data_IF_696743282453
#
_entry.id   IF_696743282453
#
_cell.length_a   1.000
_cell.length_b   1.000
_cell.length_c   1.000
_cell.angle_alpha   90.00
_cell.angle_beta   90.00
_cell.angle_gamma   90.00
#
_symmetry.space_group_name_H-M   'P 1'
#
loop_
_entity.id
_entity.type
_entity.pdbx_description
1 polymer ?
#
# COMPACT_ATOMS: atom_id res chain seq x y z
N UNK A 1 -48.10 -49.50 -51.70
CA UNK A 1 -46.54 -49.11 -52.03
C UNK A 1 -45.99 -47.45 -51.38
N UNK A 2 -44.96 -48.34 -50.54
CA UNK A 2 -44.21 -47.09 -49.82
C UNK A 2 -43.53 -46.13 -50.63
N UNK A 3 -43.97 -44.88 -50.27
CA UNK A 3 -43.02 -43.92 -50.93
C UNK A 3 -41.93 -42.84 -50.27
N UNK A 4 -40.93 -43.06 -49.49
CA UNK A 4 -40.43 -42.23 -48.76
C UNK A 4 -39.60 -41.62 -49.33
N UNK A 5 -39.91 -40.35 -49.42
CA UNK A 5 -38.87 -39.26 -49.99
C UNK A 5 -38.44 -38.49 -48.50
N UNK A 6 -37.22 -39.17 -48.48
CA UNK A 6 -36.09 -38.18 -46.82
C UNK A 6 -35.19 -37.00 -47.83
N UNK A 7 -36.51 -36.05 -47.83
CA UNK A 7 -35.64 -34.52 -48.17
C UNK A 7 -34.42 -34.46 -47.19
N UNK A 8 -33.10 -34.92 -47.68
CA UNK A 8 -32.19 -34.25 -46.80
C UNK A 8 -31.91 -33.17 -46.89
N UNK A 9 -32.22 -32.11 -45.70
CA UNK A 9 -32.18 -31.02 -45.60
C UNK A 9 -30.43 -30.73 -45.03
N UNK A 10 -29.19 -30.52 -46.03
CA UNK A 10 -28.09 -30.42 -45.63
C UNK A 10 -27.65 -29.18 -45.49
N UNK A 11 -28.84 -28.17 -44.31
CA UNK A 11 -28.09 -26.90 -43.78
C UNK A 11 -26.98 -26.81 -43.71
N UNK A 12 -25.59 -26.41 -44.58
CA UNK A 12 -24.30 -26.08 -44.05
C UNK A 12 -24.30 -25.00 -43.30
N UNK A 13 -24.69 -25.47 -42.22
CA UNK A 13 -24.25 -24.50 -40.92
C UNK A 13 -22.44 -24.06 -40.95
N UNK A 14 -22.16 -23.50 -41.48
CA UNK A 14 -20.63 -22.99 -41.43
C UNK A 14 -20.44 -22.47 -39.94
N UNK A 15 -20.37 -23.43 -38.78
CA UNK A 15 -19.80 -22.72 -37.81
C UNK A 15 -18.56 -21.53 -38.34
N UNK A 16 -19.16 -20.31 -38.01
CA UNK A 16 -18.00 -19.31 -38.07
C UNK A 16 -17.67 -19.15 -36.60
N UNK A 17 -16.93 -19.84 -36.31
CA UNK A 17 -15.78 -19.48 -34.97
C UNK A 17 -15.63 -18.16 -35.18
N UNK A 18 -16.37 -17.70 -34.34
CA UNK A 18 -15.93 -15.52 -33.73
C UNK A 18 -15.31 -16.24 -32.79
N UNK A 19 -13.53 -16.29 -33.22
CA UNK A 19 -12.37 -16.19 -32.16
C UNK A 19 -13.13 -14.59 -31.75
N UNK A 20 -12.91 -14.85 -30.25
CA UNK A 20 -13.16 -13.79 -29.83
C UNK A 20 -11.88 -13.02 -29.99
N UNK A 21 -12.07 -11.57 -30.62
CA UNK A 21 -10.41 -10.80 -30.77
C UNK A 21 -10.42 -10.51 -28.87
N UNK A 22 -9.33 -11.28 -28.40
CA UNK A 22 -8.58 -10.63 -27.14
C UNK A 22 -8.41 -9.39 -26.78
N UNK A 23 -9.65 -8.72 -26.41
CA UNK A 23 -9.31 -7.55 -25.95
C UNK A 23 -8.62 -7.32 -24.98
N UNK A 24 -7.56 -7.38 -24.52
CA UNK A 24 -6.33 -6.98 -23.91
C UNK A 24 -5.99 -5.97 -23.49
N UNK A 25 -5.84 -5.27 -22.32
CA UNK A 25 -5.27 -3.97 -22.59
C UNK A 25 -4.34 -3.98 -22.15
N UNK A 26 -3.09 -3.14 -23.00
CA UNK A 26 -1.37 -3.41 -23.33
C UNK A 26 -1.00 -2.58 -21.99
N UNK A 27 -0.09 -3.23 -21.40
CA UNK A 27 0.71 -2.56 -20.34
C UNK A 27 0.56 -1.06 -20.47
N UNK A 28 1.08 -0.68 -21.09
CA UNK A 28 1.22 0.94 -21.94
C UNK A 28 0.22 1.89 -21.47
N UNK A 29 -1.04 0.88 -21.59
CA UNK A 29 -2.24 1.77 -21.39
C UNK A 29 -3.20 1.35 -19.94
N UNK A 30 -1.79 0.82 -19.25
CA UNK A 30 -2.24 0.27 -17.89
C UNK A 30 -2.41 1.83 -17.11
N UNK A 31 -3.61 2.28 -16.09
CA UNK A 31 -3.61 3.32 -15.36
C UNK A 31 -3.67 3.11 -13.64
N UNK A 32 -3.48 1.45 -13.41
CA UNK A 32 -3.73 1.70 -11.62
C UNK A 32 -2.20 1.57 -11.15
N UNK A 33 -1.77 2.70 -10.47
CA UNK A 33 -0.73 3.01 -9.99
C UNK A 33 0.00 4.12 -10.04
N UNK A 34 0.85 4.82 -9.04
CA UNK A 34 1.23 6.16 -8.88
C UNK A 34 2.44 5.90 -9.66
N UNK A 35 3.32 5.37 -9.85
CA UNK A 35 4.80 5.10 -10.61
C UNK A 35 4.94 4.27 -11.73
N UNK A 36 5.75 4.05 -12.48
CA UNK A 36 5.86 2.80 -13.52
C UNK A 36 6.20 1.53 -12.94
N UNK A 37 6.68 1.46 -11.37
CA UNK A 37 6.08 0.11 -10.79
C UNK A 37 5.56 -0.25 -10.33
N UNK A 38 4.57 0.41 -9.48
CA UNK A 38 3.52 0.19 -9.28
C UNK A 38 2.28 0.21 -10.14
N UNK A 39 2.61 0.57 -11.14
CA UNK A 39 1.52 0.21 -12.58
C UNK A 39 2.32 -1.22 -13.04
N UNK A 40 3.22 -1.74 -12.99
CA UNK A 40 3.80 -2.56 -13.50
C UNK A 40 3.30 -4.13 -12.27
N UNK A 41 3.33 -4.02 -11.05
CA UNK A 41 2.71 -4.60 -10.29
C UNK A 41 1.63 -4.85 -10.21
N UNK A 42 0.39 -3.83 -10.47
CA UNK A 42 -1.14 -4.27 -10.27
C UNK A 42 -1.43 -4.36 -12.12
N UNK A 43 -0.86 -4.52 -12.71
CA UNK A 43 -0.77 -4.83 -13.84
C UNK A 43 -0.21 -6.33 -14.05
N UNK A 44 0.37 -6.98 -13.41
CA UNK A 44 0.90 -8.59 -13.29
C UNK A 44 0.03 -9.58 -12.39
N UNK A 45 -0.74 -8.52 -11.13
CA UNK A 45 -1.53 -9.05 -10.74
C UNK A 45 -2.88 -9.61 -10.99
N UNK A 46 -3.37 -8.27 -11.41
CA UNK A 46 -4.77 -8.00 -11.90
C UNK A 46 -4.77 -8.73 -13.91
N UNK A 47 -3.91 -8.78 -14.34
CA UNK A 47 -3.67 -9.78 -15.07
C UNK A 47 -3.66 -11.27 -15.25
N UNK A 48 -2.87 -11.53 -14.19
CA UNK A 48 -2.81 -13.34 -13.48
C UNK A 48 -4.32 -13.87 -13.34
N UNK A 49 -4.48 -12.71 -11.86
CA UNK A 49 -5.70 -13.17 -11.70
C UNK A 49 -7.40 -12.81 -11.75
N UNK A 50 -7.44 -11.50 -12.40
CA UNK A 50 -8.52 -11.11 -13.33
C UNK A 50 -8.78 -10.77 -14.42
N UNK A 51 -7.92 -11.19 -15.11
CA UNK A 51 -7.73 -11.42 -16.84
C UNK A 51 -8.99 -10.92 -17.38
N UNK A 52 -10.04 -11.55 -17.09
CA UNK A 52 -11.53 -11.02 -17.93
C UNK A 52 -11.94 -9.90 -17.45
N UNK A 53 -11.46 -9.03 -16.38
CA UNK A 53 -12.19 -8.40 -16.11
C UNK A 53 -10.97 -6.85 -15.75
N UNK A 54 -10.19 -7.29 -16.26
CA UNK A 54 -8.87 -6.54 -16.72
C UNK A 54 -9.41 -4.95 -17.48
N UNK A 55 -9.76 -4.64 -18.17
CA UNK A 55 -10.48 -3.33 -18.77
C UNK A 55 -11.21 -2.73 -17.67
N UNK A 56 -12.48 -3.61 -17.09
CA UNK A 56 -13.04 -2.67 -16.14
C UNK A 56 -12.08 -2.79 -15.17
N UNK A 57 -11.28 -2.83 -14.56
CA UNK A 57 -10.11 -2.58 -13.67
C UNK A 57 -9.57 -1.71 -13.59
N UNK A 58 -8.51 -1.39 -15.28
CA UNK A 58 -8.17 -0.07 -15.65
C UNK A 58 -8.89 0.97 -15.72
N UNK A 59 -10.41 1.15 -16.57
CA UNK A 59 -11.22 1.94 -16.40
C UNK A 59 -11.43 2.41 -15.27
N UNK A 60 -11.59 1.90 -13.86
CA UNK A 60 -11.78 2.05 -12.62
C UNK A 60 -10.68 3.67 -12.39
N UNK A 61 -9.40 2.98 -12.21
CA UNK A 61 -8.13 3.88 -11.91
C UNK A 61 -8.53 5.03 -12.98
N UNK A 62 -8.57 4.94 -14.28
CA UNK A 62 -8.68 5.81 -14.84
C UNK A 62 -9.47 7.17 -14.52
N UNK A 63 -10.62 6.53 -13.88
CA UNK A 63 -11.71 7.64 -13.45
C UNK A 63 -11.19 7.92 -12.00
N UNK A 64 -10.61 6.87 -11.02
CA UNK A 64 -10.27 7.99 -10.11
C UNK A 64 -9.06 8.43 -10.27
N UNK A 65 -8.35 8.68 -11.22
CA UNK A 65 -7.37 9.71 -11.40
C UNK A 65 -7.83 10.86 -12.03
N UNK A 66 -8.81 10.79 -12.39
CA UNK A 66 -9.48 11.83 -12.83
C UNK A 66 -10.31 12.44 -12.05
N UNK A 67 -10.73 11.80 -11.35
CA UNK A 67 -11.62 12.30 -10.06
C UNK A 67 -10.64 13.42 -8.89
N UNK A 68 -9.70 12.61 -8.84
CA UNK A 68 -8.60 13.03 -7.87
C UNK A 68 -8.01 14.78 -8.85
N UNK A 69 -7.31 14.26 -10.10
CA UNK A 69 -6.99 15.89 -11.35
C UNK A 69 -8.52 16.86 -11.03
N UNK A 70 -9.98 16.51 -11.08
CA UNK A 70 -10.91 17.21 -10.40
C UNK A 70 -11.41 17.76 -9.01
N UNK A 71 -10.37 17.76 -8.20
CA UNK A 71 -10.15 17.83 -6.98
C UNK A 71 -11.64 17.36 -6.65
N UNK A 72 -12.62 16.72 -6.63
CA UNK A 72 -13.77 16.06 -6.31
C UNK A 72 -14.28 15.61 -4.52
N UNK A 73 -12.42 15.75 -3.80
CA UNK A 73 -12.92 15.24 -2.98
C UNK A 73 -12.39 13.75 -2.57
N UNK A 74 -11.12 13.53 -1.95
CA UNK A 74 -9.98 12.42 -1.76
C UNK A 74 -11.31 11.62 -1.58
N UNK A 75 -11.96 11.20 -0.54
CA UNK A 75 -12.95 10.33 0.42
C UNK A 75 -14.18 9.95 -0.43
N UNK A 76 -14.75 10.77 -1.29
CA UNK A 76 -15.38 10.64 -2.56
C UNK A 76 -15.01 10.12 -3.63
N UNK A 77 -13.98 10.23 -4.32
CA UNK A 77 -13.54 9.74 -5.44
C UNK A 77 -12.66 8.36 -5.23
N UNK A 78 -12.31 8.14 -3.63
CA UNK A 78 -12.02 6.83 -3.37
C UNK A 78 -13.59 5.58 -3.19
N UNK A 79 -14.38 6.20 -2.51
CA UNK A 79 -15.09 5.67 -2.42
C UNK A 79 -16.44 5.28 -4.04
N UNK A 80 -16.24 5.85 -5.03
CA UNK A 80 -16.25 5.88 -6.15
C UNK A 80 -15.69 4.70 -7.24
N UNK A 81 -14.21 5.12 -6.50
CA UNK A 81 -13.37 3.51 -7.26
C UNK A 81 -13.15 2.60 -6.39
N UNK A 82 -13.65 2.25 -5.56
CA UNK A 82 -14.18 1.09 -4.44
C UNK A 82 -15.41 0.58 -4.78
N UNK A 83 -16.12 1.14 -5.31
CA UNK A 83 -17.56 0.87 -5.84
C UNK A 83 -17.20 0.47 -7.41
N UNK A 84 -17.04 0.88 -8.35
CA UNK A 84 -16.26 0.52 -9.35
C UNK A 84 -15.48 -0.97 -9.28
N UNK A 85 -14.12 -1.25 -8.75
CA UNK A 85 -14.28 -2.16 -8.49
C UNK A 85 -15.35 -3.56 -8.14
N UNK A 86 -15.44 -3.07 -7.42
CA UNK A 86 -16.53 -4.28 -6.40
C UNK A 86 -17.60 -4.85 -7.64
N UNK A 87 -18.16 -3.53 -8.82
CA UNK A 87 -18.60 -3.89 -9.81
C UNK A 87 -18.10 -4.57 -10.73
N UNK A 88 -16.40 -4.72 -10.82
CA UNK A 88 -16.09 -5.03 -12.02
C UNK A 88 -15.20 -6.17 -11.56
N UNK A 89 -15.61 -6.80 -10.38
CA UNK A 89 -15.81 -8.00 -9.66
C UNK A 89 -16.41 -8.89 -9.59
N UNK A 90 -17.83 -8.41 -9.88
CA UNK A 90 -19.29 -9.02 -9.99
C UNK A 90 -19.28 -10.18 -11.19
N UNK A 91 -18.51 -9.31 -12.30
CA UNK A 91 -18.35 -10.23 -13.76
C UNK A 91 -16.94 -10.70 -14.02
N UNK A 92 -16.98 -11.05 -12.83
CA UNK A 92 -15.36 -11.84 -13.42
C UNK A 92 -15.47 -13.51 -12.73
N UNK A 93 -14.85 -13.99 -14.15
CA UNK A 93 -14.73 -15.97 -13.99
C UNK A 93 -14.28 -16.41 -12.53
N UNK A 94 -13.21 -15.37 -11.75
CA UNK A 94 -12.57 -15.87 -10.87
C UNK A 94 -12.51 -14.96 -9.70
N UNK A 95 -14.52 -14.85 -8.86
CA UNK A 95 -14.36 -13.78 -8.36
C UNK A 95 -13.97 -13.69 -6.91
N UNK A 96 -13.59 -14.93 -6.35
CA UNK A 96 -12.67 -14.89 -5.21
C UNK A 96 -11.41 -13.98 -5.21
N UNK A 97 -10.58 -14.24 -6.02
CA UNK A 97 -9.29 -13.52 -6.39
C UNK A 97 -9.54 -12.50 -6.66
N UNK A 98 -10.59 -11.78 -7.67
CA UNK A 98 -9.96 -10.78 -7.80
C UNK A 98 -11.16 -9.41 -7.06
N UNK A 99 -11.83 -10.18 -5.71
CA UNK A 99 -12.59 -9.57 -4.78
C UNK A 99 -11.39 -9.50 -3.78
N UNK A 100 -10.38 -9.89 -3.80
CA UNK A 100 -9.33 -10.10 -2.91
C UNK A 100 -8.49 -9.13 -3.29
N UNK A 101 -7.94 -8.60 -4.77
CA UNK A 101 -7.45 -7.48 -4.96
C UNK A 101 -8.05 -6.58 -4.98
N UNK A 102 -9.37 -6.10 -5.59
CA UNK A 102 -10.33 -4.91 -5.50
C UNK A 102 -10.19 -4.54 -3.79
N UNK A 103 -10.47 -5.52 -3.06
CA UNK A 103 -10.30 -4.99 -1.79
C UNK A 103 -8.79 -3.97 -1.10
N UNK A 104 -8.27 -5.15 -1.32
CA UNK A 104 -7.00 -4.43 -1.44
C UNK A 104 -6.75 -3.03 -2.06
N UNK A 105 -6.54 -2.89 -3.27
CA UNK A 105 -6.59 -1.37 -4.26
C UNK A 105 -7.77 -0.63 -3.35
N UNK A 106 -8.76 -0.62 -3.30
CA UNK A 106 -9.88 0.13 -1.90
C UNK A 106 -9.05 0.36 -1.26
N UNK A 107 -8.40 -0.26 -0.48
CA UNK A 107 -7.61 -0.34 0.94
C UNK A 107 -6.33 0.84 0.66
N UNK A 108 -6.04 0.79 -0.52
CA UNK A 108 -4.57 1.01 -0.17
C UNK A 108 -4.61 3.00 -0.74
N UNK A 109 -5.65 3.16 -1.31
CA UNK A 109 -6.56 4.44 -1.79
C UNK A 109 -6.64 5.15 -0.63
N UNK A 110 -7.38 4.63 0.45
CA UNK A 110 -8.15 5.09 1.39
C UNK A 110 -7.15 5.43 2.48
N UNK A 111 -6.01 4.83 2.66
CA UNK A 111 -5.03 5.10 3.33
C UNK A 111 -3.63 6.06 3.08
N UNK A 112 -3.67 5.29 1.42
CA UNK A 112 -1.94 6.09 0.95
C UNK A 112 -2.32 7.23 0.16
N UNK A 113 -3.91 7.06 -0.15
CA UNK A 113 -3.80 8.19 -1.74
C UNK A 113 -4.37 9.63 -1.44
N UNK A 114 -3.98 10.21 0.12
CA UNK A 114 -3.74 11.49 0.40
C UNK A 114 -2.89 12.57 -0.44
N UNK A 115 -1.72 11.07 -0.40
CA UNK A 115 -0.33 12.01 -1.24
C UNK A 115 -0.59 12.27 -2.72
N UNK A 116 -1.19 11.25 -3.10
CA UNK A 116 -1.71 11.48 -4.76
C UNK A 116 -2.73 12.28 -5.18
N UNK A 117 -4.00 12.27 -4.18
CA UNK A 117 -4.86 13.63 -3.94
C UNK A 117 -4.65 15.00 -4.09
N UNK A 118 -3.09 15.23 -3.21
CA UNK A 118 -2.70 16.47 -2.97
C UNK A 118 -1.84 16.77 -4.07
N UNK A 119 -0.63 16.02 -4.20
CA UNK A 119 0.02 16.17 -5.87
C UNK A 119 -0.88 16.00 -7.23
N UNK A 120 -2.21 15.41 -7.25
CA UNK A 120 -3.13 16.08 -8.44
C UNK A 120 -3.84 17.36 -8.23
N UNK A 121 -4.16 17.91 -7.45
CA UNK A 121 -4.17 19.31 -6.84
C UNK A 121 -3.68 20.06 -7.69
N UNK A 122 -1.96 19.97 -7.16
CA UNK A 122 -0.55 20.51 -7.37
C UNK A 122 -0.51 20.61 -9.05
N UNK A 123 -0.85 20.06 -9.56
CA UNK A 123 -0.89 19.64 -11.19
C UNK A 123 -1.62 20.57 -11.98
N UNK A 124 -2.79 20.58 -11.40
CA UNK A 124 -4.35 21.31 -12.11
C UNK A 124 -3.48 22.96 -11.52
N UNK A 125 -3.09 23.62 -10.94
CA UNK A 125 -2.96 24.81 -10.18
C UNK A 125 -1.90 25.74 -11.53
N UNK A 126 -0.75 24.33 -11.86
CA UNK A 126 -0.05 24.72 -13.04
C UNK A 126 -0.05 24.75 -14.35
N UNK A 127 -1.61 24.21 -14.62
CA UNK A 127 -1.71 24.38 -15.76
C UNK A 127 -2.74 25.70 -15.95
N UNK A 128 -3.83 26.12 -14.98
CA UNK A 128 -4.50 27.14 -14.78
C UNK A 128 -3.25 28.25 -15.43
N UNK A 129 -2.10 28.33 -14.53
CA UNK A 129 -1.18 29.50 -14.41
C UNK A 129 -0.65 29.80 -15.92
N UNK A 130 -0.56 28.60 -16.56
CA UNK A 130 0.30 28.56 -17.88
C UNK A 130 -0.69 29.64 -19.33
N UNK A 131 -2.07 29.30 -19.07
CA UNK A 131 -2.83 30.28 -19.41
C UNK A 131 -2.29 31.21 -19.34
N UNK A 132 -2.22 32.05 -18.39
CA UNK A 132 -2.21 33.28 -18.37
C UNK A 132 -0.47 34.11 -18.75
N UNK A 133 0.63 33.45 -18.35
CA UNK A 133 1.87 33.50 -18.93
C UNK A 133 2.21 34.07 -20.35
N UNK A 134 1.35 33.48 -21.55
CA UNK A 134 1.55 34.22 -22.28
C UNK A 134 1.41 35.42 -23.18
N UNK A 135 1.85 36.16 -22.44
CA UNK A 135 2.27 38.02 -22.37
C UNK A 135 2.99 38.60 -21.02
N UNK A 136 4.48 38.54 -20.92
CA UNK A 136 5.21 39.32 -20.93
C UNK A 136 6.44 38.82 -20.54
N UNK A 137 7.52 40.26 -20.84
CA UNK A 137 8.96 39.66 -21.39
C UNK A 137 9.90 39.98 -19.95
N UNK A 138 11.04 39.33 -20.03
CA UNK A 138 12.60 39.61 -20.15
C UNK A 138 13.08 40.35 -18.89
N UNK A 139 14.22 39.98 -18.42
CA UNK A 139 15.61 40.36 -17.37
C UNK A 139 15.11 40.33 -15.55
N UNK A 140 16.04 40.06 -14.89
CA UNK A 140 17.40 40.10 -15.09
C UNK A 140 18.06 39.49 -14.00
N UNK A 141 19.46 39.45 -14.15
CA UNK A 141 20.22 38.90 -13.34
C UNK A 141 20.83 39.24 -12.10
N UNK A 142 20.68 38.48 -10.78
CA UNK A 142 20.76 39.10 -9.17
C UNK A 142 21.95 38.26 -8.75
N UNK A 143 23.27 38.24 -7.85
CA UNK A 143 24.43 37.88 -7.86
C UNK A 143 23.88 37.56 -5.94
N UNK A 144 24.49 36.09 -5.97
CA UNK A 144 24.10 35.57 -4.44
C UNK A 144 24.85 36.38 -3.16
N UNK A 145 24.28 36.87 -2.52
CA UNK A 145 24.96 37.51 -1.98
C UNK A 145 24.89 36.35 -0.43
N UNK A 146 26.59 36.09 0.31
CA UNK A 146 26.27 35.01 1.34
C UNK A 146 25.11 35.25 2.54
N UNK A 147 24.44 34.73 2.49
CA UNK A 147 23.07 34.92 3.72
C UNK A 147 23.92 34.43 5.09
N UNK A 148 24.39 34.63 6.21
CA UNK A 148 24.15 34.27 7.48
C UNK A 148 23.17 33.08 7.49
N UNK A 149 23.54 31.30 7.93
CA UNK A 149 22.49 30.59 8.08
C UNK A 149 21.14 30.86 9.16
N UNK A 150 20.08 30.62 8.90
CA UNK A 150 19.12 30.28 9.72
C UNK A 150 19.48 29.54 10.94
N UNK A 151 19.03 30.40 12.01
CA UNK A 151 19.56 29.35 13.53
C UNK A 151 19.10 28.51 13.82
N UNK A 152 17.92 27.30 12.76
CA UNK A 152 17.71 26.40 12.58
C UNK A 152 17.54 25.90 11.29
N UNK A 153 18.28 24.78 11.17
CA UNK A 153 17.80 23.98 9.89
C UNK A 153 16.51 23.30 9.88
N UNK A 154 15.30 23.38 9.73
CA UNK A 154 13.88 22.83 9.58
C UNK A 154 14.21 21.52 8.49
N UNK A 155 13.92 20.07 8.82
CA UNK A 155 14.23 19.04 7.95
C UNK A 155 12.89 18.69 6.87
N UNK A 156 13.55 19.20 5.84
CA UNK A 156 12.22 18.63 5.04
C UNK A 156 11.75 17.18 4.99
N UNK A 157 11.14 17.10 5.59
CA UNK A 157 10.52 15.70 5.83
C UNK A 157 8.73 16.16 5.84
N UNK A 158 8.48 15.29 4.83
CA UNK A 158 6.82 15.68 4.29
C UNK A 158 5.78 14.73 4.98
N UNK A 159 6.44 13.75 5.49
CA UNK A 159 5.79 12.88 6.06
C UNK A 159 5.57 13.50 7.72
N UNK A 160 4.03 13.88 8.04
CA UNK A 160 4.09 14.44 9.62
C UNK A 160 4.48 13.39 10.58
N UNK A 161 4.36 12.33 10.89
CA UNK A 161 4.72 11.07 11.99
C UNK A 161 6.19 11.07 11.95
N UNK A 162 7.00 11.02 10.73
CA UNK A 162 7.83 10.67 10.34
C UNK A 162 8.75 12.12 11.19
N UNK A 163 8.23 13.32 10.75
CA UNK A 163 8.36 14.41 11.35
C UNK A 163 8.95 14.54 12.65
N UNK A 164 7.44 13.78 13.25
CA UNK A 164 7.51 14.12 14.46
C UNK A 164 8.70 13.30 15.11
N UNK A 165 8.68 12.23 15.02
CA UNK A 165 9.66 11.13 15.66
C UNK A 165 11.11 11.05 15.04
N UNK A 166 11.33 12.06 14.07
CA UNK A 166 12.53 13.01 14.01
C UNK A 166 13.12 13.74 15.09
N UNK A 167 12.08 14.70 15.27
CA UNK A 167 11.92 15.82 16.55
C UNK A 167 12.38 15.07 17.51
N UNK A 168 11.63 14.06 18.06
CA UNK A 168 12.04 13.35 19.16
C UNK A 168 13.20 12.79 19.38
N UNK A 169 13.44 11.95 18.03
CA UNK A 169 15.70 11.35 17.98
C UNK A 169 16.32 12.21 18.57
N UNK A 170 15.93 13.52 17.57
CA UNK A 170 16.82 14.51 17.65
C UNK A 170 16.84 15.19 19.66
N UNK A 171 15.91 14.86 20.25
CA UNK A 171 15.51 15.29 21.81
C UNK A 171 16.86 14.01 22.36
N UNK A 172 16.93 13.02 22.25
CA UNK A 172 16.77 11.53 22.77
C UNK A 172 18.41 11.48 22.52
N UNK A 173 18.73 11.87 21.01
CA UNK A 173 20.07 11.58 20.73
C UNK A 173 20.68 12.85 20.81
N UNK A 174 20.93 13.46 21.69
CA UNK A 174 21.73 14.66 22.07
C UNK A 174 23.08 14.56 21.59
N UNK A 175 23.51 13.63 22.04
CA UNK A 175 24.96 13.20 21.45
C UNK A 175 25.53 13.14 20.04
N UNK A 176 24.91 12.96 19.05
CA UNK A 176 24.34 12.95 17.93
C UNK A 176 24.08 13.94 16.67
N UNK A 177 23.58 14.90 17.86
CA UNK A 177 22.54 16.33 17.27
C UNK A 177 23.03 16.76 15.71
N UNK A 178 24.34 16.84 16.40
CA UNK A 178 25.41 17.23 14.47
C UNK A 178 24.89 16.63 13.40
N UNK A 179 25.18 14.89 13.99
CA UNK A 179 25.29 14.16 12.86
C UNK A 179 23.99 14.29 12.07
N UNK A 180 23.37 14.52 12.78
CA UNK A 180 21.10 14.04 12.62
C UNK A 180 20.83 15.61 11.58
N UNK A 181 21.49 16.54 11.97
CA UNK A 181 21.28 17.96 11.30
C UNK A 181 22.05 17.69 9.76
N UNK A 182 23.62 17.36 9.88
CA UNK A 182 24.25 16.82 8.54
C UNK A 182 23.12 15.97 7.68
N UNK A 183 22.76 14.38 8.26
CA UNK A 183 22.02 14.06 7.58
C UNK A 183 20.61 14.84 6.49
N UNK A 184 20.15 15.39 7.42
CA UNK A 184 19.02 16.19 7.63
C UNK A 184 19.36 17.41 6.38
N UNK A 185 20.38 18.15 6.25
CA UNK A 185 20.90 18.82 5.77
C UNK A 185 20.59 18.54 4.21
N UNK A 186 21.50 17.15 4.00
CA UNK A 186 21.86 16.58 2.68
C UNK A 186 19.96 16.36 2.29
N UNK A 187 19.26 15.71 2.87
CA UNK A 187 17.99 15.26 2.90
C UNK A 187 17.04 16.29 1.80
N UNK A 188 17.73 17.58 3.23
CA UNK A 188 17.08 19.14 2.59
C UNK A 188 17.09 19.63 1.03
N UNK A 189 18.82 18.93 1.27
CA UNK A 189 19.11 19.60 0.05
C UNK A 189 18.96 18.45 -1.62
N UNK A 190 18.72 17.14 -1.14
CA UNK A 190 18.15 16.40 -2.23
C UNK A 190 16.65 16.91 -3.02
N UNK A 191 15.97 16.99 -1.93
CA UNK A 191 14.22 17.71 -2.35
C UNK A 191 14.51 18.86 -2.97
N UNK A 192 15.12 19.76 -2.51
CA UNK A 192 14.92 21.33 -3.25
C UNK A 192 15.86 20.80 -4.54
N UNK A 193 16.57 20.03 -5.23
CA UNK A 193 17.25 19.73 -6.58
C UNK A 193 16.53 19.42 -7.40
N UNK A 194 14.98 19.39 -7.37
CA UNK A 194 13.75 18.75 -8.27
C UNK A 194 13.82 17.82 -8.74
N UNK A 195 15.40 17.10 -9.36
CA UNK A 195 15.49 16.33 -10.30
C UNK A 195 16.41 15.13 -10.21
N UNK A 196 15.70 14.83 -8.46
CA UNK A 196 16.36 12.92 -7.80
C UNK A 196 14.80 12.51 -7.05
N UNK A 197 14.36 11.69 -7.54
CA UNK A 197 12.91 10.96 -7.05
C UNK A 197 13.12 10.96 -5.62
N UNK A 198 12.18 11.86 -5.01
CA UNK A 198 11.83 11.68 -3.55
C UNK A 198 12.32 11.01 -2.51
N UNK A 199 11.91 9.43 -3.17
CA UNK A 199 12.29 8.24 -2.67
C UNK A 199 14.26 7.74 -2.49
N UNK A 200 14.32 8.47 -3.45
CA UNK A 200 15.91 8.65 -3.63
C UNK A 200 16.71 9.21 -2.52
N UNK A 201 15.72 10.07 -2.18
CA UNK A 201 16.22 11.41 -1.01
C UNK A 201 16.08 10.79 -0.14
N UNK A 202 14.87 9.92 0.61
CA UNK A 202 14.32 9.50 2.02
C UNK A 202 15.42 8.31 1.97
N UNK A 203 15.92 7.41 0.77
CA UNK A 203 16.48 6.22 0.89
C UNK A 203 18.17 6.27 1.38
N UNK A 204 18.40 7.87 0.81
CA UNK A 204 20.11 7.95 1.53
C UNK A 204 19.42 8.64 2.84
N UNK A 205 18.93 9.60 2.79
CA UNK A 205 18.75 9.91 4.14
C UNK A 205 18.45 9.12 5.65
N UNK A 206 17.79 7.72 5.29
CA UNK A 206 17.15 6.42 6.22
C UNK A 206 18.90 6.14 6.21
N UNK A 207 19.49 5.47 4.91
CA UNK A 207 20.95 5.05 5.13
C UNK A 207 22.56 5.97 5.82
N UNK A 208 21.69 7.21 5.67
CA UNK A 208 22.83 8.01 6.57
C UNK A 208 22.37 8.29 7.85
N UNK A 209 21.35 8.03 8.45
CA UNK A 209 20.53 7.94 9.98
C UNK A 209 20.45 6.39 10.20
N UNK A 210 21.18 5.50 9.58
CA UNK A 210 21.31 4.21 9.96
C UNK A 210 22.99 3.99 10.11
N UNK A 211 23.42 4.95 9.81
CA UNK A 211 25.52 4.77 10.04
C UNK A 211 25.54 5.13 11.24
N UNK A 212 24.49 6.43 11.90
CA UNK A 212 24.64 6.65 13.19
C UNK A 212 24.08 5.76 14.13
N UNK A 213 23.02 4.64 13.90
CA UNK A 213 23.02 3.84 14.51
C UNK A 213 24.25 2.59 14.98
N UNK A 214 25.26 2.58 13.64
CA UNK A 214 26.42 2.00 14.45
C UNK A 214 27.16 2.15 15.49
N UNK A 215 27.26 3.78 15.65
CA UNK A 215 27.87 4.55 16.76
C UNK A 215 27.14 4.47 18.23
N UNK A 216 25.68 4.12 18.15
CA UNK A 216 24.36 3.93 19.29
C UNK A 216 24.56 2.03 20.09
N UNK A 217 24.94 2.59 20.98
CA UNK A 217 24.62 1.37 22.20
C UNK A 217 23.32 0.61 21.63
N UNK A 218 22.95 -0.59 21.26
CA UNK A 218 22.13 -1.61 20.72
C UNK A 218 21.05 -1.47 22.01
N UNK A 219 19.64 -0.79 21.37
CA UNK A 219 18.59 -1.23 22.68
C UNK A 219 18.71 -0.32 23.89
N UNK A 220 19.78 0.79 23.12
CA UNK A 220 19.09 2.40 23.96
C UNK A 220 18.09 2.95 23.47
N UNK A 221 17.89 3.75 24.00
CA UNK A 221 16.54 4.63 24.05
C UNK A 221 16.91 5.27 22.63
N UNK A 222 18.21 5.72 22.23
CA UNK A 222 18.79 6.69 21.10
C UNK A 222 18.15 5.88 19.44
N UNK A 223 18.92 4.20 20.32
CA UNK A 223 18.71 2.79 19.06
C UNK A 223 17.19 3.44 18.60
N UNK A 224 16.39 3.17 19.78
CA UNK A 224 14.74 3.13 19.46
C UNK A 224 14.05 4.19 18.76
N UNK A 225 14.45 5.20 19.17
CA UNK A 225 14.32 6.65 18.25
C UNK A 225 14.50 6.31 17.08
N UNK A 226 15.86 6.13 16.59
CA UNK A 226 16.05 6.38 14.88
C UNK A 226 15.25 5.00 14.61
N UNK A 227 15.42 4.00 15.12
CA UNK A 227 14.28 3.09 14.33
C UNK A 227 13.00 3.30 14.15
N UNK A 228 12.17 4.03 14.88
CA UNK A 228 11.18 4.85 14.48
C UNK A 228 11.27 5.86 13.17
N UNK A 229 12.11 6.77 13.12
CA UNK A 229 12.43 7.44 12.27
C UNK A 229 12.69 6.66 10.93
N UNK A 230 13.68 6.29 11.14
CA UNK A 230 14.05 4.80 9.86
C UNK A 230 12.98 4.38 9.20
N UNK A 231 11.74 3.29 10.04
CA UNK A 231 10.55 2.65 9.87
C UNK A 231 9.45 3.41 9.17
N UNK A 232 9.66 4.56 9.18
CA UNK A 232 8.44 5.62 8.76
C UNK A 232 8.81 6.13 7.33
N UNK A 233 10.22 6.62 7.33
CA UNK A 233 10.94 6.85 5.97
C UNK A 233 11.45 5.78 4.96
N UNK A 234 11.85 4.84 5.37
CA UNK A 234 12.38 3.57 4.35
C UNK A 234 11.23 2.30 5.09
N UNK A 235 10.11 2.59 5.67
CA UNK A 235 9.70 1.05 5.64
C UNK A 235 8.10 1.24 4.52
N UNK A 236 8.22 2.20 3.29
CA UNK A 236 7.76 2.01 2.33
C UNK A 236 8.33 0.83 1.27
N UNK A 237 9.91 0.86 1.38
CA UNK A 237 10.58 0.08 0.09
C UNK A 237 10.85 -1.70 1.32
N UNK A 238 11.33 -1.81 1.77
CA UNK A 238 11.62 -3.20 2.42
C UNK A 238 10.65 -3.87 2.36
N UNK A 239 9.03 -3.56 2.32
CA UNK A 239 7.56 -4.08 1.76
C UNK A 239 7.63 -4.85 0.70
N UNK A 240 8.44 -5.15 0.01
CA UNK A 240 8.66 -5.57 -1.64
C UNK A 240 8.85 -7.46 -0.81
N UNK A 241 9.66 -7.80 0.43
CA UNK A 241 9.90 -8.94 0.51
C UNK A 241 9.03 -9.38 1.46
N UNK A 242 8.78 -10.58 1.69
CA UNK A 242 7.87 -11.02 2.53
C UNK A 242 8.05 -10.60 4.11
N UNK A 243 9.17 -10.41 4.24
CA UNK A 243 9.26 -10.39 5.64
C UNK A 243 9.49 -9.17 6.26
N UNK A 244 9.35 -8.05 5.15
CA UNK A 244 9.16 -6.17 5.36
C UNK A 244 7.43 -6.30 5.72
N UNK A 245 6.79 -7.33 5.03
CA UNK A 245 5.59 -7.06 5.63
C UNK A 245 4.93 -7.22 6.59
N UNK A 246 5.83 -8.75 7.38
CA UNK A 246 5.60 -9.41 8.34
C UNK A 246 5.90 -8.43 9.57
N UNK A 247 7.31 -8.13 9.50
CA UNK A 247 7.49 -6.58 10.36
C UNK A 247 6.54 -5.67 10.72
N UNK A 248 6.13 -5.22 9.65
CA UNK A 248 5.25 -3.85 9.89
C UNK A 248 3.84 -4.40 10.49
N UNK A 249 3.21 -5.42 9.45
CA UNK A 249 1.85 -6.25 10.28
C UNK A 249 2.18 -6.42 11.41
N UNK A 250 3.33 -7.11 11.71
CA UNK A 250 3.98 -7.22 13.25
C UNK A 250 3.76 -5.69 14.37
N UNK A 251 4.38 -4.69 13.83
CA UNK A 251 4.21 -3.86 14.22
C UNK A 251 3.17 -2.57 14.51
N UNK A 252 2.32 -2.86 13.51
CA UNK A 252 1.34 -2.73 13.77
C UNK A 252 -0.03 -3.19 14.41
N UNK A 253 0.56 -4.39 14.79
CA UNK A 253 -0.11 -5.49 15.52
C UNK A 253 -0.09 -5.15 16.83
N UNK A 254 1.70 -5.08 17.35
CA UNK A 254 1.92 -4.26 18.54
C UNK A 254 1.37 -3.13 19.15
N UNK A 255 1.06 -2.20 17.98
CA UNK A 255 0.50 -0.98 18.20
C UNK A 255 -0.89 -1.12 18.60
N UNK A 256 -1.31 -1.74 18.39
CA UNK A 256 -2.95 -2.44 18.57
C UNK A 256 -3.18 -3.31 19.77
N UNK A 257 -2.01 -3.59 20.22
CA UNK A 257 -2.06 -4.58 21.29
C UNK A 257 -1.65 -3.74 22.49
N UNK A 258 -0.92 -3.01 22.24
CA UNK A 258 -0.79 -1.73 23.34
C UNK A 258 -1.58 -0.79 23.41
N UNK A 259 -2.84 -0.45 22.22
CA UNK A 259 -3.43 0.54 22.47
C UNK A 259 -5.00 -0.54 23.29
N UNK A 260 -4.93 -1.71 23.13
CA UNK A 260 -6.07 -2.78 23.61
C UNK A 260 -6.07 -3.38 24.63
N UNK A 261 -4.79 -3.45 24.96
CA UNK A 261 -4.59 -4.04 26.59
C UNK A 261 -4.56 -5.42 26.18
N UNK A 262 -4.57 -6.24 25.22
CA UNK A 262 -4.36 -7.81 24.87
C UNK A 262 -3.30 -8.49 24.89
N UNK A 263 -3.14 -8.59 26.43
CA UNK A 263 -1.82 -9.28 27.24
C UNK A 263 -1.76 -10.87 27.38
N UNK A 264 -2.81 -11.14 27.33
CA UNK A 264 -2.88 -12.48 27.63
C UNK A 264 -2.55 -13.42 27.15
N UNK A 265 -2.33 -13.86 25.73
CA UNK A 265 -2.31 -15.07 25.15
C UNK A 265 -1.07 -15.56 24.77
N UNK A 266 0.47 -14.77 25.52
CA UNK A 266 1.58 -15.15 24.64
C UNK A 266 2.56 -16.14 25.28
N UNK A 267 2.43 -16.26 26.82
CA UNK A 267 3.00 -17.28 27.75
C UNK A 267 3.39 -18.62 27.59
N UNK A 268 3.04 -18.96 26.40
CA UNK A 268 3.56 -20.90 26.10
C UNK A 268 3.84 -20.76 24.83
N UNK A 269 4.81 -19.87 24.12
CA UNK A 269 4.97 -19.84 22.48
C UNK A 269 6.61 -19.86 22.31
N UNK A 270 7.00 -20.19 23.20
CA UNK A 270 8.94 -19.45 22.96
C UNK A 270 9.45 -20.95 22.11
N UNK A 271 8.80 -22.17 21.76
CA UNK A 271 8.94 -23.26 21.05
C UNK A 271 8.63 -23.52 19.53
N UNK A 272 8.26 -22.99 19.16
CA UNK A 272 7.66 -22.89 17.39
C UNK A 272 8.62 -21.84 16.87
N UNK A 273 8.44 -22.19 15.40
CA UNK A 273 9.12 -21.21 14.12
C UNK A 273 8.50 -19.83 13.97
N UNK A 274 9.30 -18.82 13.46
CA UNK A 274 8.15 -17.57 13.51
C UNK A 274 7.44 -17.35 12.93
N UNK A 275 6.92 -18.33 11.23
CA UNK A 275 5.67 -18.47 10.79
C UNK A 275 4.27 -19.13 11.09
N UNK A 276 4.66 -19.22 12.18
CA UNK A 276 3.67 -20.62 12.72
C UNK A 276 3.00 -19.32 13.57
N UNK A 277 3.86 -18.89 14.67
CA UNK A 277 3.01 -17.58 15.68
C UNK A 277 2.14 -16.96 14.70
N UNK A 278 2.40 -16.15 13.91
CA UNK A 278 2.09 -15.64 13.00
C UNK A 278 0.35 -15.85 12.54
N UNK A 279 0.47 -16.95 11.81
CA UNK A 279 -0.87 -17.42 11.82
C UNK A 279 -1.58 -17.65 12.26
N UNK A 280 -1.16 -17.58 13.75
CA UNK A 280 -2.40 -17.69 14.76
C UNK A 280 -2.61 -16.75 15.47
N UNK A 281 -1.31 -15.51 15.50
CA UNK A 281 -2.01 -14.18 15.25
C UNK A 281 -2.82 -13.75 14.76
N UNK A 282 -2.75 -13.50 13.26
CA UNK A 282 -3.77 -13.67 11.86
C UNK A 282 -4.91 -13.80 12.29
N UNK A 283 -5.21 -15.59 12.44
CA UNK A 283 -6.18 -15.66 12.70
C UNK A 283 -6.83 -15.60 14.30
N UNK A 284 -6.34 -15.06 15.29
CA UNK A 284 -7.11 -14.50 16.65
C UNK A 284 -7.47 -12.85 16.06
N UNK A 285 -6.60 -12.29 15.27
CA UNK A 285 -7.39 -11.06 14.59
C UNK A 285 -8.55 -11.11 14.03
N UNK A 286 -8.64 -12.21 13.16
CA UNK A 286 -9.73 -12.48 11.89
C UNK A 286 -10.80 -13.07 12.69
N UNK A 287 -10.41 -13.45 13.95
CA UNK A 287 -11.63 -14.11 14.74
C UNK A 287 -12.11 -13.14 15.90
N UNK A 288 -11.18 -11.96 16.18
CA UNK A 288 -11.95 -11.53 17.20
C UNK A 288 -12.57 -10.25 16.39
N UNK A 289 -12.79 -9.84 15.22
CA UNK A 289 -12.63 -8.75 14.24
C UNK A 289 -13.35 -9.02 13.11
N UNK A 290 -13.98 -10.29 12.62
CA UNK A 290 -14.45 -10.84 11.59
C UNK A 290 -16.01 -11.22 12.41
N UNK A 291 -17.17 -11.23 12.12
CA UNK A 291 -18.51 -11.47 12.48
C UNK A 291 -18.72 -13.13 12.41
N UNK A 292 -18.97 -13.52 13.43
CA UNK A 292 -19.64 -15.24 13.31
C UNK A 292 -20.44 -15.91 12.23
N UNK A 293 -20.90 -15.15 11.54
CA UNK A 293 -21.36 -15.37 10.52
C UNK A 293 -20.29 -15.76 8.93
N UNK A 294 -19.57 -15.18 9.01
CA UNK A 294 -18.11 -15.57 7.62
C UNK A 294 -17.08 -16.22 8.31
N UNK A 295 -17.15 -17.32 9.91
CA UNK A 295 -16.64 -18.22 10.23
C UNK A 295 -17.29 -19.48 9.78
N UNK A 296 -18.56 -19.48 9.37
CA UNK A 296 -19.06 -20.88 8.95
C UNK A 296 -18.75 -21.44 7.73
N UNK A 297 -18.22 -20.73 6.54
CA UNK A 297 -17.24 -20.51 5.70
C UNK A 297 -16.10 -21.16 5.53
N UNK A 298 -15.22 -21.25 6.33
CA UNK A 298 -14.34 -22.08 6.93
C UNK A 298 -13.86 -23.72 7.17
N UNK A 299 -15.34 -24.48 7.51
CA UNK A 299 -15.16 -25.34 7.54
C UNK A 299 -15.24 -26.47 6.85
N UNK A 300 -14.69 -26.43 5.82
CA UNK A 300 -15.04 -27.61 4.33
C UNK A 300 -13.62 -27.67 3.58
N UNK A 301 -12.68 -26.90 4.22
CA UNK A 301 -11.28 -27.57 3.51
C UNK A 301 -10.84 -28.86 4.52
N UNK A 302 -11.42 -29.89 4.30
CA UNK A 302 -10.49 -30.91 5.01
C UNK A 302 -9.07 -31.73 4.58
N UNK A 303 -8.41 -30.71 3.25
CA UNK A 303 -7.16 -31.35 3.17
C UNK A 303 -5.98 -30.87 3.64
N UNK A 304 -5.72 -30.55 4.48
CA UNK A 304 -5.00 -30.50 5.37
C UNK A 304 -4.78 -30.43 6.96
N UNK A 305 -5.38 -31.28 7.46
CA UNK A 305 -5.04 -31.67 8.97
C UNK A 305 -5.01 -33.26 8.80
N UNK A 306 -3.84 -33.90 9.15
CA UNK A 306 -3.29 -34.94 10.19
C UNK A 306 -4.13 -34.76 11.42
N UNK A 307 -5.02 -35.65 12.14
CA UNK A 307 -5.30 -35.02 13.81
C UNK A 307 -3.79 -35.39 14.50
N UNK A 308 -3.89 -34.62 15.34
CA UNK A 308 -2.75 -35.17 16.53
C UNK A 308 -3.73 -34.09 17.21
N UNK A 309 -3.64 -34.54 18.53
CA UNK A 309 -5.29 -34.89 19.70
C UNK A 309 -4.22 -33.43 20.47
N UNK A 310 -4.86 -32.28 20.33
CA UNK A 310 -4.95 -30.97 21.13
C UNK A 310 -5.94 -30.68 21.71
N UNK A 311 -6.72 -31.15 22.91
CA UNK A 311 -7.56 -30.21 23.97
C UNK A 311 -7.03 -28.81 24.24
N UNK A 312 -7.74 -28.30 23.24
CA UNK A 312 -8.27 -26.81 23.51
C UNK A 312 -9.19 -26.63 24.32
N UNK A 313 -9.12 -26.03 25.79
CA UNK A 313 -10.19 -25.99 26.76
C UNK A 313 -9.81 -24.63 27.32
N UNK A 314 -11.15 -23.63 26.38
CA UNK A 314 -11.07 -22.50 26.81
C UNK A 314 -12.07 -22.20 27.91
N UNK A 315 -11.75 -21.46 28.67
CA UNK A 315 -12.98 -21.63 30.07
C UNK A 315 -14.11 -20.96 29.81
N UNK A 316 -15.22 -21.21 29.84
CA UNK A 316 -16.34 -20.43 29.23
C UNK A 316 -16.08 -19.01 30.09
N UNK A 317 -15.84 -18.68 31.35
CA UNK A 317 -15.17 -17.17 31.39
C UNK A 317 -15.05 -16.16 30.63
N UNK A 318 -13.37 -17.03 30.48
CA UNK A 318 -12.41 -16.66 28.16
C UNK A 318 -13.63 -15.94 27.82
N UNK A 319 -14.75 -16.56 27.54
CA UNK A 319 -15.76 -16.16 26.33
C UNK A 319 -16.91 -15.11 26.66
N UNK A 320 -16.71 -15.29 27.98
CA UNK A 320 -18.02 -14.36 28.33
C UNK A 320 -17.02 -12.82 28.78
N UNK A 321 -16.10 -12.77 28.88
CA UNK A 321 -15.48 -11.43 28.81
C UNK A 321 -15.00 -11.10 27.41
N UNK A 322 -14.73 -11.61 26.44
CA UNK A 322 -14.19 -11.28 25.31
C UNK A 322 -15.93 -11.26 24.20
N UNK A 323 -17.04 -10.92 24.43
CA UNK A 323 -18.15 -10.74 24.05
C UNK A 323 -18.80 -9.46 24.49
#
# INVERSE_FOLDING_TARGET
MLGLHLLLCVSNVASVMIIPQSDTVPFVSWQCGTDERMRRMSYEIIYDECFDVLIQFNNCCSVHDQCYLENLGQTFCDDAFCKCLNAAVQEAKNADNCHQNAFWACFAVRIFGSYSYLEAQNQTAHEDGRIQQGISTSEMEGTPTSKSLPETVICAIDDPLASKHYEEAVEVCAQQKTQFSECCEQHTTCHWNLSIHPLSCHRKFGECLRGLLKDSVEGGRCYEALELVYGDLIGGEEFSTKEGFFYSLQYWLNQLRAKTGLTSVANNYNQHPPGETLFAEIMIVLLVFVPPSILIMCRFTKAFCRPRNYNLIISKNELENAL
#
